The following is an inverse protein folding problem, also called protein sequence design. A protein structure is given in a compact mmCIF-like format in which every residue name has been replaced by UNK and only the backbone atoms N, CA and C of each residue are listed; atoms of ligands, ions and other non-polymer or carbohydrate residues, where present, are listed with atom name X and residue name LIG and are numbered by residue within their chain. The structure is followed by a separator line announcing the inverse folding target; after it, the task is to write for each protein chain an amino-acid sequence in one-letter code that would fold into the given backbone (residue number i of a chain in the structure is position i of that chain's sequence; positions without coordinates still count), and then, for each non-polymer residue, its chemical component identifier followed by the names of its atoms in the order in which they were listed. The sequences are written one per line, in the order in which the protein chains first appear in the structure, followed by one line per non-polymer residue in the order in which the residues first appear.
data_IF_514476741132
#
_entry.id   IF_514476741132
#
_cell.length_a   1.000
_cell.length_b   1.000
_cell.length_c   1.000
_cell.angle_alpha   90.00
_cell.angle_beta   90.00
_cell.angle_gamma   90.00
#
_symmetry.space_group_name_H-M   'P 1'
#
loop_
_entity.id
_entity.type
_entity.pdbx_description
1 polymer ?
#
# COMPACT_ATOMS: atom_id res chain seq x y z
N UNK A 1 13.88 -2.05 18.80
CA UNK A 1 15.15 -0.97 18.90
C UNK A 1 14.36 0.06 19.60
N UNK A 2 15.12 0.81 19.89
CA UNK A 2 14.39 1.85 20.81
C UNK A 2 14.98 3.36 20.26
N UNK A 3 16.34 3.54 19.38
CA UNK A 3 16.84 4.50 18.83
C UNK A 3 17.66 4.22 17.61
N UNK A 4 17.64 5.20 16.87
CA UNK A 4 18.54 5.27 15.75
C UNK A 4 19.68 6.39 15.93
N UNK A 5 20.54 5.46 15.73
CA UNK A 5 21.91 7.12 16.32
C UNK A 5 22.94 7.30 14.93
N UNK A 6 22.97 8.28 14.92
CA UNK A 6 24.13 8.48 13.51
C UNK A 6 24.63 10.33 13.42
N UNK A 7 24.83 10.32 12.59
CA UNK A 7 24.93 12.04 12.14
C UNK A 7 25.11 12.49 10.50
N UNK A 8 25.94 13.38 10.45
CA UNK A 8 26.38 14.08 9.02
C UNK A 8 26.71 12.76 8.20
N UNK A 9 27.20 12.24 8.79
CA UNK A 9 28.13 10.60 7.96
C UNK A 9 27.13 9.60 7.88
N UNK A 10 25.87 9.69 8.41
CA UNK A 10 24.54 8.47 8.10
C UNK A 10 24.24 7.92 9.18
N UNK A 11 24.11 6.76 9.59
CA UNK A 11 23.86 5.27 10.36
C UNK A 11 24.40 5.36 11.11
N UNK A 12 24.94 5.32 12.31
CA UNK A 12 26.22 4.46 12.82
C UNK A 12 25.96 3.30 13.83
N UNK A 13 24.53 3.45 14.29
CA UNK A 13 23.97 2.57 15.45
C UNK A 13 22.70 2.19 15.40
N UNK A 14 22.18 0.76 16.14
CA UNK A 14 20.92 1.07 16.96
C UNK A 14 21.01 0.59 18.25
N UNK A 15 20.66 1.83 19.22
CA UNK A 15 20.01 1.61 20.56
C UNK A 15 18.74 0.00 20.52
N UNK A 16 19.38 -0.95 21.19
CA UNK A 16 18.42 -2.08 21.61
C UNK A 16 18.04 -2.17 22.77
N UNK A 17 16.90 -2.74 23.18
CA UNK A 17 16.29 -3.14 24.65
C UNK A 17 15.72 -4.31 25.02
N UNK A 18 16.07 -5.14 25.08
CA UNK A 18 15.93 -6.60 25.36
C UNK A 18 14.27 -6.52 26.25
N UNK A 19 13.28 -7.37 25.50
CA UNK A 19 12.10 -6.83 25.50
C UNK A 19 11.29 -8.44 27.01
N UNK A 20 12.13 -9.04 27.24
CA UNK A 20 12.42 -10.04 28.59
C UNK A 20 12.96 -9.52 29.57
N UNK A 21 14.05 -9.19 29.40
CA UNK A 21 15.31 -8.82 30.62
C UNK A 21 15.14 -7.09 30.70
N UNK A 22 14.67 -6.52 29.64
CA UNK A 22 14.89 -5.10 29.65
C UNK A 22 16.32 -4.42 29.92
N UNK A 23 17.09 -5.05 29.48
CA UNK A 23 18.65 -4.60 29.05
C UNK A 23 18.90 -4.06 27.92
N UNK A 24 19.84 -3.46 27.68
CA UNK A 24 20.09 -2.41 26.69
C UNK A 24 21.36 -2.73 25.85
N UNK A 25 21.69 -2.62 24.97
CA UNK A 25 22.98 -2.92 24.29
C UNK A 25 23.21 -1.85 22.96
N UNK A 26 24.17 -1.36 22.32
CA UNK A 26 24.01 -1.27 21.25
C UNK A 26 24.80 -1.82 19.99
N UNK A 27 23.82 -1.65 18.93
CA UNK A 27 24.37 -2.44 17.37
C UNK A 27 24.95 -1.47 16.81
N UNK A 28 26.37 -1.40 16.67
CA UNK A 28 26.80 -0.59 15.35
C UNK A 28 26.42 -1.26 13.96
N UNK A 29 25.81 -0.07 13.15
CA UNK A 29 25.31 -0.52 11.68
C UNK A 29 25.38 0.59 11.22
N UNK A 30 25.50 0.51 9.55
CA UNK A 30 25.68 1.72 8.84
C UNK A 30 24.44 1.42 7.94
N UNK A 31 22.98 0.86 7.86
CA UNK A 31 22.14 0.57 7.49
C UNK A 31 21.05 -0.03 8.20
N UNK A 32 19.79 0.23 8.07
CA UNK A 32 18.39 -0.30 9.09
C UNK A 32 17.20 -0.34 8.07
N UNK A 33 16.70 -1.51 7.61
CA UNK A 33 15.63 -1.85 7.35
C UNK A 33 14.24 -2.13 8.05
N UNK A 34 12.99 -1.72 8.22
CA UNK A 34 12.19 -1.57 8.72
C UNK A 34 11.46 -2.54 7.96
N UNK A 35 10.84 -3.51 8.52
CA UNK A 35 9.69 -4.73 8.12
C UNK A 35 8.70 -5.34 8.74
N UNK A 36 7.78 -3.80 9.10
CA UNK A 36 7.34 -4.47 10.68
C UNK A 36 5.49 -4.44 10.20
N UNK A 37 5.40 -4.16 8.73
CA UNK A 37 4.17 -4.22 7.91
C UNK A 37 3.67 -3.05 7.23
N UNK A 38 2.62 -3.00 7.06
CA UNK A 38 2.31 -2.37 5.41
C UNK A 38 0.90 -1.41 6.09
N UNK A 39 0.62 -0.25 6.03
CA UNK A 39 0.01 0.25 5.90
C UNK A 39 -0.85 1.17 4.66
N UNK A 40 -2.04 0.86 4.37
CA UNK A 40 -3.09 1.63 2.94
C UNK A 40 -2.44 3.42 2.98
N UNK A 41 -1.99 4.01 2.13
CA UNK A 41 -2.49 5.71 2.07
C UNK A 41 -3.62 6.07 1.86
N UNK A 42 -5.06 5.18 2.32
CA UNK A 42 -6.29 4.93 1.78
C UNK A 42 -7.16 6.37 2.41
N UNK A 43 -6.44 7.31 3.74
CA UNK A 43 -7.18 8.08 4.45
C UNK A 43 -7.82 9.01 4.31
N UNK A 44 -7.44 9.36 3.32
CA UNK A 44 -8.35 10.43 2.25
C UNK A 44 -10.00 10.11 2.25
N UNK A 45 -9.77 9.11 1.01
CA UNK A 45 -10.62 8.28 0.81
C UNK A 45 -11.33 6.80 1.31
N UNK A 46 -11.40 6.55 2.61
CA UNK A 46 -11.62 5.55 3.13
C UNK A 46 -13.02 5.25 3.44
N UNK A 47 -13.78 6.26 3.63
CA UNK A 47 -15.38 6.70 3.55
C UNK A 47 -16.12 6.61 2.61
N UNK A 48 -15.51 6.46 1.60
CA UNK A 48 -16.40 6.69 0.75
C UNK A 48 -16.46 5.37 -0.07
N UNK A 49 -15.37 4.07 -0.37
CA UNK A 49 -15.83 3.31 -0.67
C UNK A 49 -15.33 1.88 0.05
N UNK A 50 -16.12 0.48 -0.20
CA UNK A 50 -15.64 -0.68 0.30
C UNK A 50 -14.01 -1.11 0.37
N UNK A 51 -13.93 -1.41 1.69
CA UNK A 51 -12.55 -1.95 2.44
C UNK A 51 -12.36 -2.81 3.38
N UNK A 52 -11.61 -3.23 3.32
CA UNK A 52 -11.07 -4.40 4.53
C UNK A 52 -10.60 -3.66 6.11
N UNK A 53 -10.52 -4.36 7.10
CA UNK A 53 -10.15 -3.78 7.75
C UNK A 53 -8.90 -2.87 8.58
N UNK A 54 -8.07 -3.46 7.79
CA UNK A 54 -6.65 -2.54 7.63
C UNK A 54 -6.82 -1.62 6.51
N UNK A 55 -8.05 -1.16 6.01
CA UNK A 55 -8.01 -0.13 4.97
C UNK A 55 -7.68 -0.24 3.76
N UNK A 56 -7.15 -1.04 3.31
CA UNK A 56 -7.11 -1.82 1.63
C UNK A 56 -8.30 -1.81 0.79
N UNK A 57 -8.64 -1.33 0.34
CA UNK A 57 -9.57 -1.27 -1.44
C UNK A 57 -9.97 -2.77 -1.89
N UNK A 58 -11.28 -2.81 -1.74
CA UNK A 58 -11.82 -4.18 -2.52
C UNK A 58 -12.16 -3.42 -3.61
N UNK A 59 -11.69 -4.41 -4.78
CA UNK A 59 -12.06 -4.21 -6.39
C UNK A 59 -12.34 -5.43 -6.41
N UNK A 60 -13.26 -5.45 -7.78
CA UNK A 60 -13.48 -6.69 -8.37
C UNK A 60 -12.09 -6.85 -9.34
N UNK A 61 -12.30 -7.79 -10.56
CA UNK A 61 -11.68 -8.54 -11.00
C UNK A 61 -11.40 -7.62 -12.71
N UNK A 62 -12.06 -6.40 -12.30
CA UNK A 62 -11.66 -4.99 -13.60
C UNK A 62 -11.16 -4.43 -12.71
N UNK A 63 -10.29 -4.60 -11.50
CA UNK A 63 -10.36 -2.97 -10.76
C UNK A 63 -11.09 -1.92 -10.26
N UNK A 64 -12.34 -2.35 -10.62
CA UNK A 64 -13.34 -0.93 -10.38
C UNK A 64 -13.23 -1.30 -8.74
N UNK A 65 -13.48 -0.47 -7.84
CA UNK A 65 -14.07 0.15 -6.37
C UNK A 65 -15.44 -0.11 -6.39
N UNK A 66 -16.35 -0.04 -5.36
CA UNK A 66 -17.97 -0.35 -4.52
C UNK A 66 -18.31 1.13 -5.23
N UNK A 67 -17.68 1.73 -6.14
CA UNK A 67 -17.94 3.03 -6.57
C UNK A 67 -17.83 2.81 -8.13
N UNK A 68 -18.97 3.37 -8.99
CA UNK A 68 -18.92 2.86 -10.33
C UNK A 68 -18.10 3.92 -11.15
N UNK A 69 -17.06 3.51 -11.32
CA UNK A 69 -16.00 4.58 -12.18
C UNK A 69 -14.51 5.01 -11.74
N UNK A 70 -14.58 4.58 -9.84
CA UNK A 70 -13.36 4.52 -9.55
C UNK A 70 -12.47 3.36 -9.47
N UNK A 71 -11.19 2.80 -10.02
CA UNK A 71 -10.99 2.16 -10.33
C UNK A 71 -9.49 1.90 -9.28
N UNK A 72 -8.64 1.23 -8.52
CA UNK A 72 -7.57 1.05 -7.80
C UNK A 72 -6.97 -0.19 -8.43
N UNK A 73 -5.62 0.22 -8.40
CA UNK A 73 -4.41 -0.53 -8.49
C UNK A 73 -3.59 -0.98 -7.61
N UNK A 74 -2.63 -1.38 -7.73
CA UNK A 74 -1.32 -2.03 -6.87
C UNK A 74 -1.54 -1.94 -5.31
N UNK A 75 -0.80 -1.42 -4.56
CA UNK A 75 -0.46 -1.87 -2.64
C UNK A 75 -1.90 -1.27 -2.28
N UNK A 76 -2.17 -0.32 -2.62
CA UNK A 76 -3.57 0.21 -1.77
C UNK A 76 -4.74 -1.18 -2.11
N UNK A 77 -5.03 -1.84 -2.80
CA UNK A 77 -5.97 -2.70 -2.87
C UNK A 77 -6.07 -4.13 -2.28
N UNK A 78 -6.99 -4.62 -1.76
CA UNK A 78 -6.56 -5.77 -1.00
C UNK A 78 -6.44 -6.72 -1.79
N UNK A 79 -5.18 -7.58 -1.67
CA UNK A 79 -4.33 -8.87 -2.64
C UNK A 79 -3.23 -9.38 -1.47
N UNK A 80 -3.05 -10.38 -2.26
CA UNK A 80 -1.82 -11.25 -1.56
C UNK A 80 -0.53 -10.43 -1.68
N UNK A 81 -0.22 -10.13 -2.58
CA UNK A 81 1.35 -9.83 -2.81
C UNK A 81 1.32 -7.72 -3.00
N UNK A 82 2.59 -7.69 -2.57
CA UNK A 82 2.56 -6.42 -2.96
C UNK A 82 4.31 -6.09 -3.52
N UNK A 83 4.00 -6.41 -4.82
CA UNK A 83 5.14 -5.98 -5.73
C UNK A 83 5.42 -4.86 -6.50
N UNK A 84 6.02 -4.35 -7.42
CA UNK A 84 6.09 -3.49 -8.02
C UNK A 84 5.36 -4.44 -9.66
N UNK A 85 5.78 -5.68 -9.66
CA UNK A 85 4.98 -6.52 -11.35
C UNK A 85 3.90 -6.51 -10.74
N UNK A 86 3.11 -7.01 -9.60
CA UNK A 86 1.35 -6.83 -9.65
C UNK A 86 1.11 -5.42 -9.32
N UNK A 87 1.75 -4.62 -9.28
CA UNK A 87 0.94 -2.98 -9.12
C UNK A 87 1.28 -2.62 -10.77
N UNK A 88 2.15 -2.84 -11.37
CA UNK A 88 1.89 -2.96 -13.34
C UNK A 88 0.81 -3.89 -13.79
N UNK A 89 0.72 -4.86 -13.52
CA UNK A 89 -0.41 -5.84 -14.38
C UNK A 89 -1.68 -5.42 -13.26
N UNK A 90 -1.88 -4.51 -12.59
CA UNK A 90 -2.83 -4.51 -11.56
C UNK A 90 -3.27 -3.32 -12.98
N UNK A 91 -2.45 -2.13 -12.90
CA UNK A 91 -2.47 -0.65 -13.59
C UNK A 91 -2.77 -1.34 -14.89
N UNK A 92 -2.44 -2.02 -15.79
CA UNK A 92 -2.58 -2.47 -17.23
C UNK A 92 -4.42 -3.09 -17.20
N UNK A 93 -4.67 -3.92 -16.12
CA UNK A 93 -6.48 -4.62 -16.09
C UNK A 93 -6.92 -2.86 -15.54
N UNK A 94 -6.91 -1.99 -14.60
CA UNK A 94 -7.55 -1.25 -14.69
C UNK A 94 -7.46 -0.05 -15.67
N UNK A 95 -6.53 0.16 -16.79
CA UNK A 95 -6.43 0.96 -17.75
C UNK A 95 -7.47 0.68 -18.73
N UNK A 96 -7.29 -0.29 -19.01
CA UNK A 96 -8.03 -1.79 -20.07
C UNK A 96 -9.63 -1.54 -19.78
N UNK A 97 -9.99 -1.77 -18.33
CA UNK A 97 -11.16 -1.79 -17.53
C UNK A 97 -11.99 -0.50 -18.01
N UNK A 98 -11.01 1.10 -17.72
CA UNK A 98 -11.43 2.21 -17.45
C UNK A 98 -12.17 3.02 -19.14
N UNK A 99 -11.52 2.33 -19.88
CA UNK A 99 -11.67 2.43 -21.35
C UNK A 99 -12.79 1.69 -21.51
N UNK A 100 -12.91 0.47 -21.40
CA UNK A 100 -14.23 -0.49 -21.42
C UNK A 100 -15.53 0.37 -20.56
N UNK A 101 -15.24 1.20 -19.70
CA UNK A 101 -16.17 1.17 -18.80
C UNK A 101 -16.84 3.13 -19.79
N UNK A 102 -16.06 3.79 -19.66
CA UNK A 102 -16.33 4.56 -20.68
C UNK A 102 -16.72 4.75 -21.79
N UNK A 103 -16.80 3.78 -22.68
CA UNK A 103 -17.33 3.16 -24.17
C UNK A 103 -18.38 2.87 -23.64
N UNK A 104 -18.79 1.52 -22.64
CA UNK A 104 -20.20 1.35 -22.18
C UNK A 104 -21.39 2.70 -21.91
N UNK A 105 -20.51 3.32 -21.18
CA UNK A 105 -21.53 4.77 -20.47
C UNK A 105 -21.48 5.86 -21.93
N UNK A 106 -21.02 6.07 -22.68
CA UNK A 106 -21.31 6.71 -24.14
C UNK A 106 -22.34 6.13 -24.70
N UNK A 107 -22.33 4.83 -25.50
CA UNK A 107 -23.68 4.24 -25.86
C UNK A 107 -24.66 3.89 -25.04
N UNK A 108 -24.76 3.81 -23.56
CA UNK A 108 -26.09 4.06 -23.04
C UNK A 108 -26.24 5.72 -22.93
N UNK A 109 -25.73 6.43 -22.80
CA UNK A 109 -26.29 7.80 -23.53
C UNK A 109 -26.61 8.07 -24.54
N UNK A 110 -26.53 7.30 -25.59
CA UNK A 110 -26.80 7.71 -26.71
C UNK A 110 -27.87 7.10 -27.67
N UNK A 111 -28.81 5.93 -26.38
CA UNK A 111 -29.56 5.18 -26.63
C UNK A 111 -30.77 5.59 -26.01
#
# INVERSE_FOLDING_TARGET
VTEMTGGPGGLQGLALKDTVTGATSTLPVTGCFVFVGFKPNTGLVTQHFAHDPSGYMITDDRMMTSIPGLFAAGDVRVQLTRQVTTAVGDATTAAIAVEKFLTERKAAAVA
#
